data_IF_488999210790
#
_entry.id   IF_488999210790
#
_cell.length_a   1.000
_cell.length_b   1.000
_cell.length_c   1.000
_cell.angle_alpha   90.00
_cell.angle_beta   90.00
_cell.angle_gamma   90.00
#
_symmetry.space_group_name_H-M   'P 1'
#
loop_
_entity.id
_entity.type
_entity.pdbx_description
1 polymer ?
#
# COMPACT_ATOMS: atom_id res chain seq x y z
N UNK A 1 -25.19 18.77 -30.83
CA UNK A 1 -26.89 18.43 -30.81
C UNK A 1 -26.99 19.95 -29.34
N UNK A 2 -28.30 20.18 -29.60
CA UNK A 2 -28.90 21.00 -28.59
C UNK A 2 -29.95 20.57 -27.38
N UNK A 3 -29.17 20.45 -26.03
CA UNK A 3 -30.23 20.13 -24.63
C UNK A 3 -32.05 20.62 -25.19
N UNK A 4 -32.57 19.98 -24.88
CA UNK A 4 -34.35 20.46 -24.99
C UNK A 4 -34.17 21.11 -23.58
N UNK A 5 -34.50 22.43 -23.89
CA UNK A 5 -34.97 23.17 -22.44
C UNK A 5 -36.51 23.72 -22.19
N UNK A 6 -36.97 23.59 -20.92
CA UNK A 6 -36.78 22.26 -20.28
C UNK A 6 -36.39 21.15 -20.17
N UNK A 7 -35.00 20.72 -19.76
CA UNK A 7 -34.66 19.49 -19.26
C UNK A 7 -35.81 19.02 -18.82
N UNK A 8 -35.89 19.07 -17.57
CA UNK A 8 -37.06 18.39 -16.32
C UNK A 8 -38.04 18.90 -16.72
N UNK A 9 -38.96 18.18 -16.66
CA UNK A 9 -41.10 17.78 -17.35
C UNK A 9 -41.45 18.59 -15.51
N UNK A 10 -41.69 17.67 -14.47
CA UNK A 10 -41.69 17.80 -13.25
C UNK A 10 -41.00 17.14 -12.60
N UNK A 11 -41.03 17.71 -11.15
CA UNK A 11 -40.56 16.84 -9.99
C UNK A 11 -41.95 16.32 -9.39
N UNK A 12 -41.75 14.74 -8.98
CA UNK A 12 -43.00 14.49 -8.00
C UNK A 12 -42.31 13.99 -6.70
N UNK A 13 -42.31 14.83 -5.40
CA UNK A 13 -41.96 14.62 -4.73
C UNK A 13 -42.55 13.41 -3.35
N UNK A 14 -43.17 12.87 -3.93
CA UNK A 14 -44.27 11.69 -3.24
C UNK A 14 -43.39 10.83 -3.72
N UNK A 15 -43.34 10.43 -4.52
CA UNK A 15 -42.23 8.99 -4.91
C UNK A 15 -40.79 9.71 -5.37
N UNK A 16 -40.23 10.73 -4.78
CA UNK A 16 -39.00 11.62 -4.92
C UNK A 16 -38.28 11.08 -6.45
N UNK A 17 -38.69 11.53 -7.53
CA UNK A 17 -38.41 11.51 -8.90
C UNK A 17 -38.51 12.78 -9.54
N UNK A 18 -37.34 12.98 -10.32
CA UNK A 18 -37.35 13.94 -11.46
C UNK A 18 -37.62 13.41 -13.09
N UNK A 19 -38.47 14.18 -13.36
CA UNK A 19 -39.20 13.11 -14.50
C UNK A 19 -38.42 14.25 -15.43
N UNK A 20 -37.43 13.23 -16.86
CA UNK A 20 -37.44 13.99 -18.26
C UNK A 20 -37.93 14.56 -18.87
N UNK A 21 -38.09 15.81 -19.70
CA UNK A 21 -38.84 16.04 -20.60
C UNK A 21 -38.95 15.47 -22.00
N UNK A 22 -40.08 15.52 -22.58
CA UNK A 22 -40.22 14.92 -23.84
C UNK A 22 -39.61 15.17 -24.92
N UNK A 23 -38.36 14.58 -25.46
CA UNK A 23 -37.44 14.98 -26.65
C UNK A 23 -35.84 14.99 -25.41
N UNK A 24 -35.93 15.24 -24.58
CA UNK A 24 -34.92 15.05 -23.69
C UNK A 24 -33.77 13.67 -23.96
N UNK A 25 -32.63 14.08 -24.88
CA UNK A 25 -31.55 12.76 -25.28
C UNK A 25 -30.40 13.04 -24.62
N UNK A 26 -30.25 14.53 -23.91
CA UNK A 26 -28.91 14.65 -23.50
C UNK A 26 -29.45 15.27 -22.30
N UNK A 27 -28.40 15.34 -20.93
CA UNK A 27 -28.36 16.40 -20.10
C UNK A 27 -27.05 16.10 -19.31
N UNK A 28 -26.34 17.27 -18.30
CA UNK A 28 -25.56 17.41 -17.48
C UNK A 28 -26.10 17.82 -15.88
N UNK A 29 -25.50 17.12 -15.23
CA UNK A 29 -26.00 16.46 -13.92
C UNK A 29 -26.09 18.10 -12.98
N UNK A 30 -24.50 18.97 -12.92
CA UNK A 30 -25.24 19.87 -12.48
C UNK A 30 -25.74 21.22 -13.07
N UNK A 31 -25.01 21.06 -14.37
CA UNK A 31 -25.89 22.33 -15.29
C UNK A 31 -27.34 22.64 -15.58
N UNK A 32 -27.56 21.32 -15.84
CA UNK A 32 -29.11 21.45 -16.47
C UNK A 32 -29.92 20.87 -15.04
N UNK A 33 -29.71 19.43 -14.82
CA UNK A 33 -30.55 19.00 -14.01
C UNK A 33 -30.93 20.10 -12.50
N UNK A 34 -29.28 20.57 -12.16
CA UNK A 34 -29.31 20.85 -10.85
C UNK A 34 -29.81 22.61 -10.68
N UNK A 35 -29.66 22.98 -11.69
CA UNK A 35 -30.30 24.48 -12.37
C UNK A 35 -31.46 24.99 -12.15
N UNK A 36 -32.13 23.72 -13.28
CA UNK A 36 -33.06 23.56 -13.11
C UNK A 36 -34.36 23.45 -12.00
N UNK A 37 -34.10 22.19 -11.50
CA UNK A 37 -34.51 21.90 -10.07
C UNK A 37 -34.39 23.31 -8.91
N UNK A 38 -33.53 24.38 -9.11
CA UNK A 38 -33.38 24.88 -8.22
C UNK A 38 -34.54 26.38 -8.98
N UNK A 39 -34.45 26.26 -9.96
CA UNK A 39 -35.32 27.29 -10.62
C UNK A 39 -37.29 27.02 -10.80
N UNK A 40 -37.16 26.02 -10.73
CA UNK A 40 -38.50 25.17 -10.22
C UNK A 40 -39.01 25.47 -8.96
N UNK A 41 -38.35 25.22 -8.18
CA UNK A 41 -38.70 25.28 -6.31
C UNK A 41 -38.68 27.00 -6.48
N UNK A 42 -37.99 27.78 -7.00
CA UNK A 42 -38.14 28.88 -6.86
C UNK A 42 -39.45 29.60 -7.57
N UNK A 43 -39.99 28.80 -8.35
CA UNK A 43 -41.20 29.41 -9.17
C UNK A 43 -42.42 28.76 -9.13
N UNK A 44 -42.51 27.70 -8.48
CA UNK A 44 -43.40 26.41 -7.31
C UNK A 44 -43.47 26.50 -6.34
N UNK A 45 -44.06 27.31 -5.43
CA UNK A 45 -44.08 27.40 -4.16
C UNK A 45 -44.21 26.13 -3.60
N UNK A 46 -45.06 25.14 -4.22
CA UNK A 46 -45.85 23.80 -4.02
C UNK A 46 -44.04 23.26 -3.53
N UNK A 47 -43.12 23.21 -4.05
CA UNK A 47 -41.77 22.20 -3.88
C UNK A 47 -40.97 23.13 -2.97
N UNK A 48 -41.12 24.45 -2.77
CA UNK A 48 -40.30 24.92 -1.38
C UNK A 48 -40.16 24.34 -0.30
N UNK A 49 -41.37 23.75 0.35
CA UNK A 49 -41.58 23.00 1.82
C UNK A 49 -40.97 21.63 1.68
N UNK A 50 -40.21 20.80 0.70
CA UNK A 50 -39.81 19.66 0.21
C UNK A 50 -38.13 20.28 0.57
N UNK A 51 -37.60 18.84 1.09
CA UNK A 51 -35.94 18.82 1.05
C UNK A 51 -35.38 18.65 -0.51
N UNK A 52 -34.42 19.56 -1.17
CA UNK A 52 -33.66 20.01 -2.32
C UNK A 52 -33.30 18.25 -2.36
N UNK A 53 -33.94 18.22 -3.94
CA UNK A 53 -33.93 16.87 -4.38
C UNK A 53 -32.19 16.36 -4.73
N UNK A 54 -31.30 17.40 -5.03
CA UNK A 54 -30.28 17.33 -5.84
C UNK A 54 -29.19 18.66 -5.55
N UNK A 55 -27.83 18.58 -4.86
CA UNK A 55 -26.86 19.43 -4.64
C UNK A 55 -25.99 19.08 -5.89
N UNK A 56 -25.27 20.30 -5.41
CA UNK A 56 -23.75 20.19 -6.82
C UNK A 56 -22.57 20.39 -6.08
N UNK A 57 -21.85 19.75 -6.14
CA UNK A 57 -20.32 19.61 -5.19
C UNK A 57 -18.96 19.62 -6.25
N UNK A 58 -18.35 19.40 -5.63
CA UNK A 58 -16.83 19.35 -6.53
C UNK A 58 -16.38 21.14 -6.54
N UNK A 59 -15.96 21.08 -7.66
CA UNK A 59 -15.00 22.61 -8.37
C UNK A 59 -13.84 23.05 -6.97
N UNK A 60 -13.50 22.00 -6.47
CA UNK A 60 -12.46 21.65 -5.09
C UNK A 60 -10.79 22.23 -6.17
N UNK A 61 -10.47 23.32 -5.06
CA UNK A 61 -9.09 23.85 -5.61
C UNK A 61 -7.65 22.76 -5.58
N UNK A 62 -7.20 22.49 -6.75
CA UNK A 62 -5.88 21.34 -6.87
C UNK A 62 -4.92 22.44 -7.19
N UNK A 63 -4.90 23.64 -6.97
CA UNK A 63 -3.96 24.63 -7.17
C UNK A 63 -3.50 24.56 -8.85
N UNK A 64 -2.85 25.75 -9.27
CA UNK A 64 -2.46 26.10 -10.10
C UNK A 64 -3.66 26.36 -11.20
N UNK A 65 -5.08 26.93 -10.78
CA UNK A 65 -5.44 27.45 -11.52
C UNK A 65 -6.29 26.25 -11.65
N UNK A 66 -5.98 24.79 -11.81
CA UNK A 66 -7.02 23.97 -11.64
C UNK A 66 -7.76 23.35 -10.55
N UNK A 67 -9.09 22.57 -11.18
CA UNK A 67 -10.31 22.15 -9.99
C UNK A 67 -10.45 20.67 -9.90
N UNK A 68 -11.30 20.26 -9.16
CA UNK A 68 -12.05 18.60 -9.31
C UNK A 68 -13.43 19.10 -10.41
N UNK A 69 -13.68 18.26 -11.06
CA UNK A 69 -14.56 18.28 -11.64
C UNK A 69 -16.10 18.34 -10.90
N UNK A 70 -17.47 19.04 -11.31
CA UNK A 70 -18.67 19.40 -11.04
C UNK A 70 -19.23 18.20 -10.66
N UNK A 71 -19.85 17.72 -9.69
CA UNK A 71 -20.78 16.44 -9.24
C UNK A 71 -22.11 16.67 -9.03
N UNK A 72 -22.97 16.49 -9.30
CA UNK A 72 -24.47 16.26 -8.64
C UNK A 72 -24.58 15.18 -7.71
N UNK A 73 -25.05 15.32 -6.69
CA UNK A 73 -25.30 14.30 -5.50
C UNK A 73 -26.65 14.74 -5.71
N UNK A 74 -27.67 13.06 -5.93
CA UNK A 74 -29.28 13.32 -5.44
C UNK A 74 -29.18 12.55 -3.84
N UNK A 75 -30.13 13.67 -3.55
CA UNK A 75 -30.20 13.51 -1.79
C UNK A 75 -31.16 12.60 -1.75
N UNK A 76 -31.63 12.03 -0.02
CA UNK A 76 -32.62 11.43 -0.08
C UNK A 76 -33.74 10.65 -0.85
N UNK A 77 -32.69 9.56 -1.67
CA UNK A 77 -33.55 8.97 -2.18
C UNK A 77 -34.01 8.83 -3.66
N UNK A 78 -33.82 10.69 -4.21
CA UNK A 78 -33.70 11.20 -4.94
C UNK A 78 -33.54 10.46 -6.48
N UNK A 79 -34.14 9.86 -7.46
CA UNK A 79 -33.54 9.96 -8.34
C UNK A 79 -34.13 10.01 -10.01
N UNK A 80 -34.01 10.15 -11.26
CA UNK A 80 -34.25 11.03 -12.18
C UNK A 80 -34.90 9.47 -12.98
N UNK A 81 -35.81 9.87 -13.82
CA UNK A 81 -36.69 9.32 -14.36
C UNK A 81 -36.58 9.69 -15.86
N UNK A 82 -36.06 9.08 -16.72
CA UNK A 82 -36.14 8.64 -18.25
C UNK A 82 -37.40 9.19 -18.86
N UNK A 83 -37.51 9.86 -20.04
CA UNK A 83 -38.71 9.75 -20.42
C UNK A 83 -38.90 8.18 -21.18
N UNK A 84 -40.49 8.06 -21.11
CA UNK A 84 -41.06 6.57 -21.34
C UNK A 84 -41.09 6.61 -22.50
N UNK A 85 -40.04 6.63 -23.79
CA UNK A 85 -40.01 6.30 -25.17
C UNK A 85 -38.55 5.55 -25.39
N UNK A 86 -38.53 4.83 -26.52
CA UNK A 86 -36.99 4.35 -26.62
C UNK A 86 -36.28 5.33 -27.41
N UNK A 87 -35.04 5.29 -26.92
CA UNK A 87 -33.96 6.53 -27.16
C UNK A 87 -32.88 5.57 -26.63
N UNK A 88 -31.88 6.75 -26.70
CA UNK A 88 -30.44 7.35 -25.95
C UNK A 88 -30.60 8.27 -25.62
N UNK A 89 -30.23 7.89 -23.97
CA UNK A 89 -29.78 9.17 -23.32
C UNK A 89 -28.32 9.07 -23.23
N UNK A 90 -27.98 10.14 -23.44
CA UNK A 90 -26.51 10.71 -22.95
C UNK A 90 -26.03 11.75 -21.29
N UNK A 91 -25.48 11.46 -20.71
CA UNK A 91 -24.69 11.61 -19.37
C UNK A 91 -23.24 12.39 -19.54
N UNK A 92 -23.24 13.82 -19.46
CA UNK A 92 -22.02 14.18 -19.92
C UNK A 92 -21.03 14.82 -18.52
N UNK A 93 -21.68 14.20 -17.38
CA UNK A 93 -21.32 14.96 -16.22
C UNK A 93 -21.49 13.98 -14.93
N UNK A 94 -20.77 13.99 -13.71
CA UNK A 94 -20.71 13.24 -12.94
C UNK A 94 -22.28 13.46 -11.87
N UNK A 95 -22.36 12.07 -11.59
CA UNK A 95 -24.05 12.02 -10.63
C UNK A 95 -23.58 10.92 -9.70
N UNK A 96 -24.16 11.20 -8.56
CA UNK A 96 -24.18 10.40 -7.44
C UNK A 96 -25.18 9.92 -6.63
N UNK A 97 -25.51 9.56 -5.63
CA UNK A 97 -26.70 9.60 -4.60
C UNK A 97 -26.10 9.12 -3.59
N UNK A 98 -26.58 10.12 -2.06
CA UNK A 98 -26.65 10.35 -1.14
C UNK A 98 -26.64 8.54 0.13
N UNK A 99 -26.75 7.60 -1.16
CA UNK A 99 -27.28 6.58 -0.76
C UNK A 99 -25.62 5.57 -1.20
N UNK A 100 -25.09 5.80 -1.78
CA UNK A 100 -23.62 5.24 -2.67
C UNK A 100 -23.68 5.11 -3.58
N UNK A 101 -24.96 5.50 -4.57
CA UNK A 101 -24.89 4.78 -5.65
C UNK A 101 -24.47 6.03 -6.93
N UNK A 102 -24.17 5.89 -8.09
CA UNK A 102 -23.17 6.05 -9.23
C UNK A 102 -23.98 6.10 -10.51
N UNK A 103 -23.78 6.97 -11.23
CA UNK A 103 -23.94 7.06 -13.01
C UNK A 103 -24.80 6.38 -13.41
N UNK A 104 -25.48 5.66 -13.89
CA UNK A 104 -26.58 5.46 -14.27
C UNK A 104 -26.89 4.19 -13.27
N UNK A 105 -27.20 4.10 -12.12
CA UNK A 105 -27.99 3.59 -11.00
C UNK A 105 -28.84 4.77 -10.32
N UNK A 106 -28.30 5.94 -11.00
CA UNK A 106 -29.18 7.31 -10.53
C UNK A 106 -30.36 7.25 -10.74
N UNK A 107 -30.69 6.50 -12.27
CA UNK A 107 -32.15 6.28 -12.49
C UNK A 107 -33.04 5.41 -12.11
N UNK A 108 -34.09 5.72 -12.39
CA UNK A 108 -35.15 4.81 -12.21
C UNK A 108 -35.59 4.64 -13.59
N UNK A 109 -35.55 3.35 -13.82
CA UNK A 109 -36.46 3.05 -15.31
C UNK A 109 -37.60 1.52 -14.81
N UNK A 110 -37.35 1.62 -13.94
CA UNK A 110 -38.73 0.16 -13.20
C UNK A 110 -40.06 0.72 -13.84
N UNK A 111 -40.09 1.80 -13.68
CA UNK A 111 -41.34 2.95 -13.75
C UNK A 111 -41.69 2.86 -15.30
N UNK A 112 -41.15 2.72 -16.42
CA UNK A 112 -41.21 2.73 -18.19
C UNK A 112 -42.05 1.88 -17.80
N UNK A 113 -42.89 1.63 -19.08
CA UNK A 113 -43.55 0.61 -19.70
C UNK A 113 -43.54 0.08 -20.03
N UNK A 114 -43.65 -1.15 -20.43
CA UNK A 114 -43.35 -2.93 -20.98
C UNK A 114 -42.84 -2.23 -22.30
N UNK A 115 -41.56 -2.68 -22.73
CA UNK A 115 -41.31 -2.81 -23.70
C UNK A 115 -40.67 -0.95 -24.31
N UNK A 116 -40.08 -0.19 -23.40
CA UNK A 116 -39.77 0.91 -23.62
C UNK A 116 -38.09 0.45 -23.42
N UNK A 117 -37.64 0.99 -24.00
CA UNK A 117 -36.21 0.66 -23.61
C UNK A 117 -35.06 1.88 -24.28
N UNK A 118 -34.71 1.91 -22.36
CA UNK A 118 -33.51 3.71 -23.24
C UNK A 118 -31.93 3.06 -22.50
N UNK A 119 -31.55 3.40 -23.73
CA UNK A 119 -29.86 2.85 -24.41
C UNK A 119 -29.14 4.39 -23.06
N UNK A 120 -28.38 4.17 -21.64
CA UNK A 120 -28.04 5.03 -21.17
C UNK A 120 -26.72 4.93 -21.20
N UNK A 121 -25.80 6.29 -22.21
CA UNK A 121 -24.59 6.44 -22.15
C UNK A 121 -23.83 7.64 -21.19
N UNK A 122 -23.25 6.61 -20.21
CA UNK A 122 -22.83 7.92 -19.12
C UNK A 122 -20.83 7.68 -19.78
N UNK A 123 -21.17 9.32 -19.56
CA UNK A 123 -19.11 9.40 -19.55
C UNK A 123 -19.07 10.59 -18.87
N UNK A 124 -18.54 10.44 -17.40
CA UNK A 124 -18.26 11.04 -16.31
C UNK A 124 -16.45 12.01 -16.66
N UNK A 125 -16.01 13.37 -16.58
CA UNK A 125 -15.24 13.96 -16.66
C UNK A 125 -14.30 12.98 -15.77
N UNK A 126 -13.46 12.66 -16.92
CA UNK A 126 -12.26 11.66 -16.20
C UNK A 126 -11.55 12.78 -14.92
N UNK A 127 -11.57 12.37 -13.86
CA UNK A 127 -10.84 12.30 -12.68
C UNK A 127 -9.06 11.62 -12.74
N UNK A 128 -8.46 12.57 -13.34
CA UNK A 128 -6.93 12.15 -13.51
C UNK A 128 -6.48 11.83 -12.55
N UNK A 129 -5.90 10.67 -12.34
CA UNK A 129 -5.24 9.79 -11.21
C UNK A 129 -3.51 10.20 -11.57
N UNK A 130 -2.97 11.11 -10.34
CA UNK A 130 -1.79 11.62 -10.59
C UNK A 130 -1.08 10.05 -9.38
N UNK A 131 -0.48 9.38 -10.75
CA UNK A 131 -0.31 8.15 -9.84
C UNK A 131 1.34 8.77 -9.91
N UNK A 132 1.62 8.37 -8.43
CA UNK A 132 3.17 8.28 -8.29
C UNK A 132 4.56 7.66 -8.67
N UNK A 133 4.35 7.27 -10.41
CA UNK A 133 5.07 6.06 -10.52
C UNK A 133 6.49 6.22 -10.29
N UNK A 134 6.86 7.46 -10.01
CA UNK A 134 8.44 7.72 -10.09
C UNK A 134 8.47 7.56 -9.02
N UNK A 135 7.71 7.83 -7.96
CA UNK A 135 8.43 7.20 -6.39
C UNK A 135 7.99 6.12 -5.98
N UNK A 136 7.06 5.07 -6.59
CA UNK A 136 7.16 4.01 -6.62
C UNK A 136 8.12 3.17 -7.37
N UNK A 137 8.62 3.60 -8.75
CA UNK A 137 9.81 2.97 -9.09
C UNK A 137 11.09 3.13 -7.77
N UNK A 138 11.55 4.14 -7.46
CA UNK A 138 12.83 4.41 -6.91
C UNK A 138 12.43 3.55 -5.60
N UNK A 139 11.21 3.68 -4.83
CA UNK A 139 11.13 2.25 -3.89
C UNK A 139 11.12 1.07 -4.28
N UNK A 140 10.89 0.69 -5.41
CA UNK A 140 10.94 -0.63 -5.54
C UNK A 140 12.52 -1.03 -6.01
N UNK A 141 13.54 0.15 -6.62
CA UNK A 141 14.20 -0.53 -6.68
C UNK A 141 15.63 -0.01 -5.55
N UNK A 142 15.16 0.38 -4.73
CA UNK A 142 15.52 0.49 -3.03
C UNK A 142 15.47 -0.53 -2.44
N UNK A 143 14.46 -1.07 -2.67
CA UNK A 143 14.22 -2.79 -2.04
C UNK A 143 15.03 -3.74 -2.10
N UNK A 144 15.41 -3.83 -3.90
CA UNK A 144 15.85 -4.70 -4.43
C UNK A 144 17.09 -4.67 -4.35
N UNK A 145 17.80 -3.22 -3.82
CA UNK A 145 19.69 -3.55 -3.29
C UNK A 145 19.21 -3.59 -2.16
N UNK A 146 18.21 -3.58 -1.19
CA UNK A 146 18.54 -4.06 0.40
C UNK A 146 18.58 -5.62 -0.10
N UNK A 147 17.57 -6.56 -0.94
CA UNK A 147 17.42 -8.12 -1.07
C UNK A 147 18.89 -8.21 -1.36
N UNK A 148 19.12 -7.43 -2.34
CA UNK A 148 20.64 -8.37 -2.52
C UNK A 148 21.57 -8.25 -1.82
N UNK A 149 21.90 -6.95 -0.64
CA UNK A 149 22.71 -7.00 0.29
C UNK A 149 22.94 -8.21 1.00
N UNK A 150 20.83 -7.98 1.58
CA UNK A 150 21.07 -9.33 2.82
C UNK A 150 21.08 -10.99 2.41
N UNK A 151 20.71 -11.27 0.97
CA UNK A 151 20.68 -12.57 0.38
C UNK A 151 22.12 -12.84 0.56
N UNK A 152 22.86 -11.67 0.21
CA UNK A 152 24.33 -11.75 0.27
C UNK A 152 24.94 -12.21 1.23
N UNK A 153 24.55 -12.12 2.18
CA UNK A 153 24.82 -11.96 3.73
C UNK A 153 25.18 -13.86 3.88
N UNK A 154 26.43 -14.10 4.56
CA UNK A 154 26.54 -15.30 5.09
C UNK A 154 25.52 -15.89 6.13
N UNK A 155 25.03 -16.82 5.93
CA UNK A 155 24.17 -17.66 7.33
C UNK A 155 25.44 -18.07 8.15
N UNK A 156 26.34 -17.57 8.95
CA UNK A 156 27.38 -17.65 9.90
C UNK A 156 28.31 -17.87 9.38
N UNK A 157 29.64 -18.09 10.29
CA UNK A 157 30.86 -18.68 10.30
C UNK A 157 31.16 -19.37 9.07
N UNK A 158 31.66 -18.55 7.60
CA UNK A 158 31.80 -19.72 6.52
C UNK A 158 33.22 -20.47 6.45
N UNK A 159 32.71 -21.59 6.51
CA UNK A 159 33.77 -22.92 6.10
C UNK A 159 34.82 -22.20 5.16
N UNK A 160 36.11 -22.33 5.49
CA UNK A 160 37.40 -22.33 4.80
C UNK A 160 37.53 -20.72 4.73
N UNK A 161 37.23 -20.00 5.30
CA UNK A 161 37.08 -18.29 5.84
C UNK A 161 37.69 -18.05 7.15
N UNK A 162 38.82 -17.32 7.26
CA UNK A 162 39.26 -17.21 8.64
C UNK A 162 38.32 -16.09 9.14
N UNK A 163 38.17 -16.30 10.49
CA UNK A 163 37.77 -15.56 11.50
C UNK A 163 38.41 -15.00 12.77
N UNK A 164 38.36 -13.33 12.18
CA UNK A 164 39.47 -12.29 12.99
C UNK A 164 38.12 -12.39 14.14
N UNK A 165 39.20 -12.23 15.60
CA UNK A 165 38.68 -11.62 16.73
C UNK A 165 37.63 -12.55 17.31
N UNK A 166 38.08 -13.94 17.23
CA UNK A 166 37.59 -15.29 17.80
C UNK A 166 37.80 -15.01 19.43
N UNK A 167 36.64 -14.90 20.23
CA UNK A 167 36.83 -14.02 21.53
C UNK A 167 36.21 -15.80 22.82
N UNK A 168 37.21 -15.93 23.83
CA UNK A 168 36.66 -16.56 24.43
C UNK A 168 36.97 -16.45 26.19
N UNK A 169 36.60 -17.00 27.46
CA UNK A 169 37.25 -16.86 28.39
C UNK A 169 37.77 -18.56 28.99
N UNK A 170 39.05 -17.32 29.58
CA UNK A 170 40.03 -19.12 30.65
C UNK A 170 39.06 -18.68 32.03
N UNK A 171 38.65 -19.98 32.64
CA UNK A 171 38.06 -19.81 33.86
C UNK A 171 39.15 -21.05 34.28
N UNK A 172 38.64 -20.19 35.80
CA UNK A 172 39.28 -21.11 36.84
C UNK A 172 37.81 -21.29 37.80
N UNK A 173 37.61 -22.91 38.40
CA UNK A 173 36.24 -22.58 39.14
C UNK A 173 35.05 -21.58 38.80
N UNK A 174 34.50 -21.63 37.36
CA UNK A 174 33.76 -20.93 37.14
C UNK A 174 34.30 -19.16 36.78
N UNK A 175 35.08 -18.72 37.34
CA UNK A 175 35.09 -17.40 37.25
C UNK A 175 36.56 -17.13 36.26
N UNK A 176 36.09 -15.62 35.59
CA UNK A 176 37.22 -15.69 34.72
C UNK A 176 38.54 -15.29 34.73
N UNK A 177 39.81 -15.78 34.55
CA UNK A 177 41.42 -15.23 35.05
C UNK A 177 42.08 -14.45 33.98
N UNK A 178 42.49 -13.07 34.68
CA UNK A 178 43.38 -12.33 33.47
C UNK A 178 44.69 -12.72 33.40
N UNK A 179 45.21 -12.44 32.50
CA UNK A 179 46.86 -12.30 33.10
C UNK A 179 47.94 -13.72 32.85
N UNK A 180 46.93 -14.13 31.90
CA UNK A 180 47.63 -16.01 31.19
C UNK A 180 48.34 -16.08 30.11
N UNK A 181 48.86 -16.93 30.02
CA UNK A 181 49.65 -17.47 29.14
C UNK A 181 49.30 -18.63 28.34
N UNK A 182 48.58 -18.20 27.49
CA UNK A 182 47.37 -19.59 26.51
C UNK A 182 47.84 -19.91 25.55
N UNK A 183 47.77 -21.26 25.64
CA UNK A 183 48.07 -22.04 24.17
C UNK A 183 46.80 -22.48 23.41
N UNK A 184 46.82 -22.46 22.26
CA UNK A 184 45.71 -22.84 21.50
C UNK A 184 45.81 -24.05 20.88
N UNK A 185 45.19 -24.95 20.86
CA UNK A 185 45.48 -26.29 19.45
C UNK A 185 43.86 -26.53 18.77
N UNK A 186 43.65 -26.43 17.57
CA UNK A 186 42.69 -27.27 16.98
C UNK A 186 43.17 -28.90 17.43
N UNK A 187 41.97 -29.35 18.00
CA UNK A 187 41.09 -30.97 18.36
C UNK A 187 41.47 -31.91 16.92
N UNK A 188 42.52 -32.62 16.52
CA UNK A 188 42.28 -33.25 15.22
C UNK A 188 41.80 -34.99 15.88
N UNK A 189 41.73 -35.51 15.02
CA UNK A 189 41.67 -37.15 15.05
C UNK A 189 42.55 -38.14 15.40
N UNK A 190 43.86 -37.45 15.08
CA UNK A 190 45.20 -38.33 15.23
C UNK A 190 45.96 -37.28 16.42
N UNK A 191 45.40 -36.09 15.92
CA UNK A 191 46.99 -35.30 16.77
C UNK A 191 46.39 -33.87 16.82
N UNK A 192 46.12 -33.28 18.09
CA UNK A 192 46.27 -32.20 18.18
C UNK A 192 47.70 -30.97 17.03
N UNK A 193 47.40 -29.81 16.93
CA UNK A 193 47.58 -29.04 15.63
C UNK A 193 47.90 -27.80 16.83
N UNK A 194 48.85 -26.84 17.24
CA UNK A 194 48.72 -25.62 17.45
C UNK A 194 48.29 -25.01 16.04
N UNK A 195 47.60 -24.11 17.14
CA UNK A 195 47.12 -22.71 15.98
C UNK A 195 47.97 -21.52 15.41
N UNK A 196 47.80 -21.15 14.42
CA UNK A 196 48.40 -20.48 13.40
C UNK A 196 49.06 -19.34 14.34
N UNK A 197 47.83 -18.46 15.04
CA UNK A 197 47.92 -17.43 15.73
C UNK A 197 48.19 -17.30 17.05
N UNK A 198 48.95 -16.67 17.95
CA UNK A 198 48.84 -16.24 19.07
C UNK A 198 47.38 -16.33 20.15
N UNK A 199 47.47 -16.22 20.94
CA UNK A 199 46.46 -16.32 21.77
C UNK A 199 46.57 -15.20 22.44
N UNK A 200 45.67 -14.05 22.75
CA UNK A 200 46.60 -12.70 23.54
C UNK A 200 45.44 -12.21 24.55
N UNK A 201 45.37 -12.24 25.88
CA UNK A 201 44.44 -11.33 26.61
C UNK A 201 43.72 -9.95 26.04
N UNK A 202 42.58 -9.93 25.85
CA UNK A 202 41.73 -8.49 25.27
C UNK A 202 41.21 -7.72 26.89
N UNK A 203 40.99 -8.20 27.78
CA UNK A 203 40.44 -7.74 29.17
C UNK A 203 39.35 -9.19 29.95
N UNK A 204 40.40 -8.32 31.37
CA UNK A 204 39.79 -9.75 32.64
C UNK A 204 38.98 -11.41 32.12
N UNK A 205 40.19 -11.70 31.79
CA UNK A 205 40.20 -13.20 31.62
C UNK A 205 39.27 -13.29 30.43
N UNK A 206 38.63 -12.28 29.91
CA UNK A 206 38.86 -12.76 28.35
C UNK A 206 39.78 -12.88 27.13
N UNK A 207 40.28 -13.84 26.35
CA UNK A 207 41.25 -13.55 25.47
C UNK A 207 40.95 -14.07 23.89
N UNK A 208 41.34 -13.22 22.66
CA UNK A 208 41.48 -13.20 21.66
C UNK A 208 42.74 -13.65 20.71
N UNK A 209 41.94 -14.99 19.44
CA UNK A 209 42.48 -15.17 18.64
C UNK A 209 41.85 -15.14 17.37
N UNK A 210 42.87 -14.80 16.12
CA UNK A 210 42.21 -14.81 14.78
C UNK A 210 42.68 -16.62 14.17
N UNK A 211 41.57 -17.23 13.70
CA UNK A 211 41.46 -18.25 13.20
C UNK A 211 41.66 -18.16 11.54
N UNK A 212 42.32 -18.86 11.36
CA UNK A 212 42.51 -19.14 9.39
C UNK A 212 41.82 -19.73 8.71
N UNK A 213 41.37 -19.89 7.56
CA UNK A 213 40.18 -20.70 6.85
C UNK A 213 40.71 -22.06 6.88
N UNK A 214 42.29 -22.28 6.72
CA UNK A 214 42.40 -24.07 7.12
C UNK A 214 41.98 -24.42 8.57
N UNK A 215 42.22 -23.64 9.91
CA UNK A 215 41.49 -23.76 10.85
C UNK A 215 40.22 -24.27 10.70
N UNK A 216 38.94 -23.93 10.27
CA UNK A 216 37.93 -23.73 9.51
C UNK A 216 37.45 -24.44 8.87
N UNK A 217 38.33 -25.19 7.90
CA UNK A 217 37.72 -26.35 6.84
C UNK A 217 36.63 -27.06 7.27
N UNK A 218 36.37 -27.93 7.99
CA UNK A 218 35.41 -28.82 8.45
C UNK A 218 33.96 -28.25 9.14
N UNK A 219 33.01 -28.91 9.20
CA UNK A 219 31.80 -28.12 9.49
C UNK A 219 31.69 -28.40 10.85
N UNK A 220 32.16 -28.61 11.61
CA UNK A 220 32.83 -28.74 13.04
C UNK A 220 34.43 -28.54 13.70
N UNK A 221 34.70 -27.44 14.04
CA UNK A 221 36.10 -27.95 14.48
C UNK A 221 36.05 -27.31 15.78
N UNK A 222 36.99 -28.01 16.21
CA UNK A 222 37.11 -28.19 17.94
C UNK A 222 38.42 -27.78 18.37
N UNK A 223 38.27 -26.79 19.11
CA UNK A 223 39.51 -25.71 19.57
C UNK A 223 39.46 -26.01 21.04
N UNK A 224 40.77 -26.53 21.69
CA UNK A 224 41.07 -26.50 22.69
C UNK A 224 42.35 -25.57 23.14
N UNK A 225 41.83 -24.88 24.67
CA UNK A 225 42.68 -23.89 24.84
C UNK A 225 43.01 -24.10 26.20
N UNK A 226 44.22 -23.84 26.91
CA UNK A 226 45.48 -24.17 27.84
C UNK A 226 46.12 -23.32 28.71
N UNK A 227 45.74 -22.96 30.15
CA UNK A 227 47.22 -22.33 30.98
C UNK A 227 47.16 -22.39 31.98
N UNK A 228 48.30 -22.50 32.56
CA UNK A 228 48.64 -22.96 34.22
C UNK A 228 47.73 -22.08 35.15
N UNK A 229 46.96 -22.33 35.99
CA UNK A 229 45.96 -21.60 36.70
C UNK A 229 44.81 -21.31 36.09
N UNK A 230 44.27 -22.02 34.68
CA UNK A 230 43.16 -22.30 34.93
C UNK A 230 42.19 -23.92 33.93
N UNK A 231 41.09 -24.06 34.20
CA UNK A 231 40.65 -24.87 33.45
C UNK A 231 40.81 -25.21 31.90
N UNK A 232 41.50 -26.24 31.33
CA UNK A 232 41.15 -26.48 29.67
C UNK A 232 39.66 -25.94 29.43
N UNK A 233 39.69 -24.87 28.25
CA UNK A 233 38.39 -24.81 27.43
C UNK A 233 38.63 -25.35 26.08
N UNK A 234 36.85 -25.81 26.21
CA UNK A 234 36.93 -27.04 24.62
C UNK A 234 35.64 -25.93 23.95
N UNK A 235 36.65 -25.61 22.79
CA UNK A 235 35.08 -25.05 22.51
C UNK A 235 34.78 -25.07 20.41
N UNK A 236 33.46 -25.90 20.44
CA UNK A 236 33.33 -26.10 18.79
C UNK A 236 32.65 -25.27 18.07
N UNK A 237 33.30 -24.91 16.91
CA UNK A 237 32.79 -23.95 16.04
C UNK A 237 32.53 -24.46 14.93
N UNK A 238 30.68 -24.35 14.59
CA UNK A 238 29.91 -24.58 13.48
C UNK A 238 30.31 -23.84 12.39
N UNK A 239 30.70 -24.02 11.00
CA UNK A 239 30.76 -23.18 10.17
C UNK A 239 29.59 -23.82 8.90
N UNK A 240 28.68 -22.74 8.88
CA UNK A 240 28.16 -22.59 7.09
C UNK A 240 29.17 -22.64 5.84
N UNK A 241 28.44 -23.17 5.14
CA UNK A 241 29.36 -23.50 3.78
C UNK A 241 29.67 -25.02 2.91
#
# INVERSE_FOLDING_TARGET
>A
MSVVDPVIDHLDPALKRIFLAAGATEYHPVTDLYAEVRSLRRLDDTLHWFQMPVTAAGNVPKGGGKFTSRYAVFCHGWKVVPQDVTHALYISGEQITDEGEAGPACLDTSILSPGTNVTIHYEPPASELVRADTELAAISLAVQAIQAKTDGLPSGIQRGQPLAGFCFAMLLNGQPVPGLTVAGERVGTTANAPLAHAVSERRNGVYVVDLTGVELVDPANTFRFTAAGADPQIITVVTSG
#
